data_IF_340940541169
#
_entry.id   IF_340940541169
#
_cell.length_a   1.000
_cell.length_b   1.000
_cell.length_c   1.000
_cell.angle_alpha   90.00
_cell.angle_beta   90.00
_cell.angle_gamma   90.00
#
_symmetry.space_group_name_H-M   'P 1'
#
loop_
_entity.id
_entity.type
_entity.pdbx_description
1 polymer ?
#
# COMPACT_ATOMS: atom_id res chain seq x y z
N UNK A 1 -31.38 -3.13 -4.76
CA UNK A 1 -30.98 -3.85 -3.87
C UNK A 1 -29.54 -5.41 -5.04
N UNK A 2 -29.48 -4.81 -6.45
CA UNK A 2 -28.52 -5.68 -6.77
C UNK A 2 -27.48 -4.45 -6.98
N UNK A 3 -27.08 -3.20 -7.46
CA UNK A 3 -26.71 -2.25 -7.47
C UNK A 3 -25.91 -2.31 -6.10
N UNK A 4 -26.47 -2.27 -5.03
CA UNK A 4 -25.59 -2.06 -3.53
C UNK A 4 -24.83 -3.16 -3.32
N UNK A 5 -25.09 -3.96 -3.63
CA UNK A 5 -24.49 -5.65 -3.43
C UNK A 5 -23.18 -5.60 -4.63
N UNK A 6 -23.58 -5.36 -5.63
CA UNK A 6 -22.39 -4.94 -6.47
C UNK A 6 -21.06 -4.29 -5.79
N UNK A 7 -21.83 -3.16 -5.55
CA UNK A 7 -21.05 -1.91 -4.70
C UNK A 7 -20.17 -2.05 -3.63
N UNK A 8 -20.86 -3.27 -3.04
CA UNK A 8 -20.12 -3.40 -1.73
C UNK A 8 -19.10 -4.67 -1.74
N UNK A 9 -19.41 -5.41 -3.16
CA UNK A 9 -18.45 -6.47 -3.68
C UNK A 9 -17.24 -5.83 -3.99
N UNK A 10 -17.10 -4.75 -4.92
CA UNK A 10 -16.22 -4.39 -5.44
C UNK A 10 -15.66 -3.43 -4.41
N UNK A 11 -16.01 -2.71 -3.08
CA UNK A 11 -15.41 -2.52 -2.17
C UNK A 11 -14.79 -3.17 -1.25
N UNK A 12 -14.91 -4.58 -1.06
CA UNK A 12 -14.69 -5.29 -0.77
C UNK A 12 -13.21 -5.68 -1.34
N UNK A 13 -13.07 -6.31 -2.86
CA UNK A 13 -11.85 -6.44 -3.62
C UNK A 13 -10.92 -5.69 -3.00
N UNK A 14 -10.91 -4.04 -3.44
CA UNK A 14 -10.15 -3.03 -2.94
C UNK A 14 -9.52 -2.75 -1.66
N UNK A 15 -10.77 -2.95 -0.53
CA UNK A 15 -10.17 -3.51 0.77
C UNK A 15 -9.09 -4.38 0.56
N UNK A 16 -9.21 -5.63 0.27
CA UNK A 16 -8.28 -6.89 0.31
C UNK A 16 -6.90 -6.70 -0.46
N UNK A 17 -7.27 -5.94 -1.25
CA UNK A 17 -5.88 -5.44 -2.11
C UNK A 17 -5.24 -4.61 -1.53
N UNK A 18 -5.87 -3.50 -0.70
CA UNK A 18 -5.09 -2.44 0.29
C UNK A 18 -4.35 -3.23 1.44
N UNK A 19 -4.97 -4.02 1.89
CA UNK A 19 -4.53 -5.32 2.89
C UNK A 19 -3.44 -5.70 2.45
N UNK A 20 -3.58 -5.93 1.46
CA UNK A 20 -2.06 -7.23 1.38
C UNK A 20 -0.56 -6.10 0.63
N UNK A 21 -1.34 -5.06 0.25
CA UNK A 21 -0.22 -3.51 0.12
C UNK A 21 0.10 -3.06 1.37
N UNK A 22 -0.62 -3.38 2.69
CA UNK A 22 -0.24 -2.76 3.60
C UNK A 22 1.15 -3.99 4.58
N UNK A 23 1.06 -5.19 4.10
CA UNK A 23 1.43 -6.14 4.50
C UNK A 23 2.76 -6.00 3.63
N UNK A 24 2.35 -6.30 3.05
CA UNK A 24 3.85 -6.01 1.61
C UNK A 24 4.63 -4.38 2.53
N UNK A 25 4.30 -3.40 2.32
CA UNK A 25 4.77 -2.13 2.79
C UNK A 25 5.43 -2.53 4.19
N UNK A 26 4.93 -3.41 5.28
CA UNK A 26 5.55 -3.41 6.56
C UNK A 26 6.44 -4.35 6.32
N UNK A 27 6.45 -4.97 5.80
CA UNK A 27 7.97 -6.31 5.19
C UNK A 27 8.80 -5.09 5.02
N UNK A 28 8.55 -4.68 3.54
CA UNK A 28 9.53 -3.93 2.95
C UNK A 28 10.10 -2.78 3.86
N UNK A 29 9.65 -1.92 4.97
CA UNK A 29 9.63 -1.51 5.75
C UNK A 29 10.55 -1.93 6.83
N UNK A 30 9.86 -3.60 7.70
CA UNK A 30 11.23 -4.51 8.25
C UNK A 30 12.81 -4.23 7.88
N UNK A 31 12.62 -4.74 6.31
CA UNK A 31 13.77 -4.81 5.95
C UNK A 31 14.86 -3.65 5.68
N UNK A 32 14.05 -2.25 5.25
CA UNK A 32 15.01 -1.22 5.58
C UNK A 32 15.38 -0.59 6.92
N UNK A 33 14.71 -1.21 7.54
CA UNK A 33 15.08 -0.78 9.14
C UNK A 33 16.31 -2.27 9.54
N UNK A 34 16.15 -3.02 8.84
CA UNK A 34 17.66 -4.29 9.13
C UNK A 34 18.62 -3.89 8.28
N UNK A 35 18.43 -3.37 7.29
CA UNK A 35 19.45 -2.43 5.99
C UNK A 35 19.94 -1.64 6.61
N UNK A 36 18.88 -0.52 7.69
CA UNK A 36 19.50 0.35 8.28
C UNK A 36 20.49 0.21 9.33
N UNK A 37 20.67 -0.82 10.00
CA UNK A 37 21.36 -1.40 10.85
C UNK A 37 22.93 -2.10 10.10
N UNK A 38 22.94 -2.07 9.06
CA UNK A 38 23.95 -2.29 8.37
C UNK A 38 25.11 -0.98 7.37
N UNK A 39 25.58 -0.73 8.23
CA UNK A 39 26.63 0.34 7.88
C UNK A 39 26.37 1.75 7.23
N UNK A 40 26.86 2.50 6.32
CA UNK A 40 26.63 3.86 6.26
C UNK A 40 25.14 3.61 4.94
N UNK A 41 24.23 4.40 4.97
CA UNK A 41 22.82 4.15 4.57
C UNK A 41 22.84 4.96 3.15
N UNK A 42 23.63 5.92 3.03
CA UNK A 42 23.84 6.22 1.30
C UNK A 42 24.03 5.42 0.71
N UNK A 43 25.52 4.17 0.79
CA UNK A 43 25.87 3.21 0.07
C UNK A 43 25.33 2.15 0.21
N UNK A 44 24.54 2.09 1.24
CA UNK A 44 24.07 0.87 1.18
C UNK A 44 22.40 0.70 0.58
N UNK A 45 22.81 -0.02 -0.67
CA UNK A 45 21.83 -0.56 -1.98
C UNK A 45 20.64 -0.68 -1.49
N UNK A 46 20.50 -1.99 -0.98
CA UNK A 46 19.51 -2.52 -0.32
C UNK A 46 18.48 -1.34 0.66
N UNK A 47 18.78 -0.49 1.63
CA UNK A 47 18.55 0.53 1.83
C UNK A 47 17.63 1.71 1.10
N UNK A 48 17.91 2.00 0.67
CA UNK A 48 17.83 3.06 -0.97
C UNK A 48 16.80 2.32 -1.64
N UNK A 49 16.88 0.97 -1.98
CA UNK A 49 16.16 0.14 -2.65
C UNK A 49 14.52 0.31 -1.89
N UNK A 50 14.92 -0.55 -0.27
CA UNK A 50 13.93 -0.61 0.49
C UNK A 50 13.17 0.76 0.90
N UNK A 51 13.58 2.11 0.79
CA UNK A 51 13.09 3.30 0.82
C UNK A 51 12.33 3.53 -0.34
N UNK A 52 12.60 3.40 -1.60
CA UNK A 52 11.77 4.04 -2.77
C UNK A 52 10.74 2.59 -2.80
N UNK A 53 11.21 1.36 -3.02
CA UNK A 53 9.81 0.43 -2.76
C UNK A 53 8.86 0.75 -1.49
N UNK A 54 9.01 1.02 -0.20
CA UNK A 54 8.32 1.63 0.63
C UNK A 54 7.47 3.03 -0.18
N UNK A 55 8.26 3.70 -0.82
CA UNK A 55 7.24 5.21 -1.01
C UNK A 55 6.29 4.61 -2.12
N UNK A 56 6.57 3.63 -3.10
CA UNK A 56 5.81 3.22 -4.52
C UNK A 56 4.50 2.42 -3.85
N UNK A 57 5.00 1.99 -2.79
CA UNK A 57 3.77 0.92 -1.61
C UNK A 57 2.82 1.75 -0.93
N UNK A 58 3.36 3.08 -0.44
CA UNK A 58 2.96 4.14 0.15
C UNK A 58 1.93 4.95 -0.93
N UNK A 59 2.59 5.23 -1.72
CA UNK A 59 1.37 6.13 -3.11
C UNK A 59 0.47 5.04 -3.60
N UNK A 60 0.34 3.87 -3.94
CA UNK A 60 0.00 2.62 -4.68
C UNK A 60 -1.11 2.83 -3.29
N UNK A 61 -1.12 2.46 -1.78
CA UNK A 61 -2.27 2.88 -0.60
C UNK A 61 -3.05 3.81 -0.43
N UNK A 62 -2.54 4.94 -0.97
CA UNK A 62 -3.15 5.88 -0.93
C UNK A 62 -4.12 6.07 -2.13
N UNK A 63 -3.66 6.09 -3.35
CA UNK A 63 -4.80 5.59 -4.50
C UNK A 63 -5.66 4.49 -4.52
N UNK A 64 -5.57 3.83 -4.11
CA UNK A 64 -6.44 2.79 -3.20
C UNK A 64 -7.35 3.35 -2.12
N UNK A 65 -7.16 3.92 -1.58
CA UNK A 65 -8.10 4.83 -0.39
C UNK A 65 -8.62 5.35 -1.00
N UNK A 66 -8.47 6.30 -1.92
CA UNK A 66 -9.21 7.40 -2.37
C UNK A 66 -10.17 6.97 -3.64
N UNK A 67 -10.07 5.71 -4.13
CA UNK A 67 -10.84 4.67 -4.91
C UNK A 67 -12.01 4.25 -4.03
N UNK A 68 -11.69 3.65 -3.10
CA UNK A 68 -12.58 3.29 -2.06
C UNK A 68 -13.21 4.52 -1.23
N UNK A 69 -13.17 5.27 -0.90
CA UNK A 69 -13.88 6.34 -0.91
C UNK A 69 -14.69 6.85 -1.42
N UNK A 70 -14.30 7.63 -2.94
CA UNK A 70 -15.07 7.83 -4.38
C UNK A 70 -16.28 6.67 -4.56
N UNK A 71 -15.94 5.47 -4.73
CA UNK A 71 -16.95 4.33 -4.41
C UNK A 71 -17.79 4.61 -3.43
N UNK A 72 -17.73 4.87 -1.87
CA UNK A 72 -18.44 4.95 -0.85
C UNK A 72 -19.56 6.19 -1.29
N UNK A 73 -18.38 7.36 -1.33
CA UNK A 73 -19.61 8.37 -1.74
C UNK A 73 -20.39 8.44 -2.70
N UNK A 74 -19.83 7.76 -3.85
CA UNK A 74 -21.04 7.19 -5.19
C UNK A 74 -20.67 8.15 -6.08
N UNK A 75 -19.54 8.72 -5.94
CA UNK A 75 -18.62 9.62 -6.95
C UNK A 75 -18.39 8.71 -8.19
N UNK A 76 -18.56 7.55 -8.72
CA UNK A 76 -17.81 6.65 -8.75
C UNK A 76 -18.85 5.87 -10.05
#
# INVERSE_FOLDING_TARGET
>A
MVQDKLKQDKIKIWRDKLEALDKEYKETMQQRGEAAAMGDLRENIAYQMATEKGEVLSARMSDIQKMIRELEDGKA
#
